data_IF_228893305078
#
_entry.id   IF_228893305078
#
_cell.length_a   1.000
_cell.length_b   1.000
_cell.length_c   1.000
_cell.angle_alpha   90.00
_cell.angle_beta   90.00
_cell.angle_gamma   90.00
#
_symmetry.space_group_name_H-M   'P 1'
#
loop_
_entity.id
_entity.type
_entity.pdbx_description
1 polymer ?
#
# COMPACT_ATOMS: atom_id res chain seq x y z
N UNK A 1 -2.71 -5.09 -14.34
CA UNK A 1 -3.58 -6.28 -12.98
C UNK A 1 -3.27 -5.74 -11.65
N UNK A 2 -4.54 -6.05 -11.13
CA UNK A 2 -4.38 -5.54 -9.71
C UNK A 2 -4.84 -6.63 -8.51
N UNK A 3 -3.67 -6.83 -7.72
CA UNK A 3 -3.48 -8.27 -7.01
C UNK A 3 -3.05 -7.86 -5.27
N UNK A 4 -3.76 -8.79 -4.40
CA UNK A 4 -3.72 -8.35 -3.06
C UNK A 4 -2.79 -9.62 -2.72
N UNK A 5 -2.27 -9.57 -1.98
CA UNK A 5 -1.27 -10.70 -1.64
C UNK A 5 -1.29 -10.39 0.13
N UNK A 6 -1.99 -11.44 0.86
CA UNK A 6 -1.69 -11.75 2.46
C UNK A 6 -1.83 -12.76 2.78
N UNK A 7 -0.86 -12.99 3.93
CA UNK A 7 0.03 -13.63 4.91
C UNK A 7 0.60 -13.74 5.61
N UNK A 8 1.10 -14.68 6.71
CA UNK A 8 2.12 -14.52 7.80
C UNK A 8 3.25 -14.08 7.03
N UNK A 9 4.07 -13.33 7.72
CA UNK A 9 5.37 -12.52 7.75
C UNK A 9 6.22 -13.96 7.53
N UNK A 10 7.24 -14.17 6.86
CA UNK A 10 8.03 -15.17 6.71
C UNK A 10 7.68 -16.64 5.64
N UNK A 11 6.24 -17.00 5.52
CA UNK A 11 5.22 -17.66 5.04
C UNK A 11 5.97 -17.95 3.67
N UNK A 12 7.15 -17.48 3.00
CA UNK A 12 7.13 -17.53 1.75
C UNK A 12 6.25 -16.79 0.75
N UNK A 13 5.91 -15.78 1.23
CA UNK A 13 5.00 -14.58 0.91
C UNK A 13 5.73 -13.42 -0.37
N UNK A 14 7.32 -13.59 0.39
CA UNK A 14 8.62 -12.48 -0.23
C UNK A 14 8.48 -13.30 -1.67
N UNK A 15 8.56 -14.29 -1.69
CA UNK A 15 8.98 -15.55 -2.92
C UNK A 15 7.81 -15.37 -4.04
N UNK A 16 6.84 -15.84 -3.29
CA UNK A 16 5.34 -15.43 -4.13
C UNK A 16 5.59 -14.45 -5.10
N UNK A 17 5.21 -13.04 -3.96
CA UNK A 17 5.59 -11.63 -4.53
C UNK A 17 6.38 -11.46 -5.98
N UNK A 18 7.47 -11.53 -5.50
CA UNK A 18 8.53 -11.53 -6.56
C UNK A 18 8.34 -12.22 -7.44
N UNK A 19 7.75 -13.53 -7.49
CA UNK A 19 7.72 -13.98 -8.54
C UNK A 19 6.36 -13.80 -9.39
N UNK A 20 4.97 -13.34 -9.17
CA UNK A 20 3.99 -12.70 -9.44
C UNK A 20 4.66 -11.58 -10.56
N UNK A 21 5.06 -10.84 -9.54
CA UNK A 21 5.86 -9.24 -10.09
C UNK A 21 6.71 -9.49 -11.50
N UNK A 22 7.71 -10.73 -11.65
CA UNK A 22 8.44 -11.08 -12.65
C UNK A 22 7.63 -11.40 -13.95
N UNK A 23 6.50 -12.31 -13.33
CA UNK A 23 5.33 -12.84 -14.69
C UNK A 23 4.53 -11.85 -14.92
N UNK A 24 3.91 -10.92 -14.08
CA UNK A 24 3.05 -9.77 -14.87
C UNK A 24 3.68 -8.48 -15.05
N UNK A 25 4.82 -8.18 -14.60
CA UNK A 25 5.12 -7.00 -14.69
C UNK A 25 4.26 -5.67 -13.83
N UNK A 26 4.00 -6.23 -12.74
CA UNK A 26 2.80 -5.24 -11.70
C UNK A 26 4.43 -4.87 -11.23
N UNK A 27 3.72 -3.18 -10.21
CA UNK A 27 4.44 -2.39 -8.99
C UNK A 27 4.21 -3.90 -7.92
N UNK A 28 5.23 -3.54 -7.78
CA UNK A 28 5.17 -4.46 -6.17
C UNK A 28 5.05 -3.45 -4.78
N UNK A 29 4.12 -2.87 -3.77
CA UNK A 29 3.79 -2.20 -3.18
C UNK A 29 3.83 -3.02 -1.92
N UNK A 30 4.21 -2.75 -0.80
CA UNK A 30 4.47 -3.38 0.59
C UNK A 30 3.82 -1.99 1.64
N UNK A 31 3.05 -2.25 2.46
CA UNK A 31 3.09 -1.13 3.96
C UNK A 31 4.18 0.05 3.70
N UNK A 32 5.12 -1.07 4.23
CA UNK A 32 6.36 -0.46 4.63
C UNK A 32 7.13 0.56 3.80
N UNK A 33 7.20 0.13 2.47
CA UNK A 33 7.69 0.70 1.35
C UNK A 33 6.69 2.27 1.23
N UNK A 34 5.30 1.79 0.97
CA UNK A 34 4.61 3.32 1.63
C UNK A 34 4.85 3.72 2.47
N UNK A 35 5.22 4.00 3.70
CA UNK A 35 5.31 4.72 4.42
C UNK A 35 7.01 5.39 4.44
N UNK A 36 7.82 4.88 3.75
CA UNK A 36 9.35 4.96 3.37
C UNK A 36 8.91 6.10 2.63
N UNK A 37 8.57 6.01 1.65
CA UNK A 37 8.44 7.04 0.42
C UNK A 37 7.35 8.41 0.82
N UNK A 38 6.16 7.75 1.56
CA UNK A 38 5.51 8.94 2.12
C UNK A 38 6.28 9.77 2.72
N UNK A 39 6.85 8.96 3.56
CA UNK A 39 8.15 10.41 4.90
C UNK A 39 8.98 10.74 4.09
N UNK A 40 9.90 10.24 2.83
CA UNK A 40 11.06 10.74 2.12
C UNK A 40 10.00 12.05 1.10
N UNK A 41 9.73 11.76 0.76
CA UNK A 41 8.87 12.74 0.04
C UNK A 41 7.94 13.96 0.35
N UNK A 42 7.97 13.64 1.28
CA UNK A 42 7.11 14.76 2.64
C UNK A 42 5.69 15.03 2.35
N UNK A 43 5.02 13.95 1.83
CA UNK A 43 3.69 13.67 1.47
C UNK A 43 3.00 13.98 2.58
N UNK A 44 1.71 15.06 2.28
CA UNK A 44 0.75 15.21 3.58
C UNK A 44 0.78 14.07 4.46
N UNK A 45 0.14 12.94 4.08
CA UNK A 45 0.19 11.40 4.95
C UNK A 45 1.32 11.44 5.35
N UNK A 46 2.35 11.08 5.23
CA UNK A 46 3.87 10.80 5.23
C UNK A 46 4.27 11.69 6.38
N UNK A 47 3.73 13.02 6.29
CA UNK A 47 4.41 14.35 7.34
C UNK A 47 3.78 13.34 8.63
N UNK A 48 2.42 13.34 8.77
CA UNK A 48 1.46 12.82 9.40
C UNK A 48 1.68 11.47 10.22
N UNK A 49 1.96 10.41 9.38
CA UNK A 49 2.68 9.25 9.61
C UNK A 49 3.87 9.20 10.55
N UNK A 50 4.87 10.37 10.20
CA UNK A 50 6.29 10.29 10.61
C UNK A 50 5.47 10.79 12.13
N UNK A 51 5.04 11.73 12.22
CA UNK A 51 4.65 12.07 13.89
C UNK A 51 4.14 11.36 14.57
N UNK A 52 3.01 10.76 14.21
CA UNK A 52 2.92 9.43 15.35
C UNK A 52 4.21 8.83 15.18
N UNK A 53 4.93 7.90 14.28
CA UNK A 53 6.17 6.89 14.71
C UNK A 53 6.85 7.75 15.52
N UNK A 54 7.60 9.02 15.41
CA UNK A 54 8.56 9.73 15.80
C UNK A 54 8.42 9.89 17.65
N UNK A 55 6.52 9.55 18.34
CA UNK A 55 6.12 9.54 19.48
C UNK A 55 6.10 8.27 20.13
N UNK A 56 6.51 7.61 19.10
CA UNK A 56 6.51 5.95 19.36
C UNK A 56 4.97 5.57 19.20
N UNK A 57 3.67 5.96 18.60
CA UNK A 57 2.26 5.60 18.96
C UNK A 57 2.21 4.62 17.01
N UNK A 58 0.96 4.29 17.37
CA UNK A 58 0.65 3.69 16.09
C UNK A 58 -0.17 4.40 15.36
N UNK A 59 0.38 4.61 13.92
CA UNK A 59 -0.20 5.24 12.76
C UNK A 59 -2.02 4.55 12.91
N UNK A 60 -2.65 5.59 13.07
CA UNK A 60 -4.10 5.06 12.74
C UNK A 60 -4.51 4.74 11.44
N UNK A 61 -5.65 4.00 11.43
CA UNK A 61 -5.82 3.61 9.91
C UNK A 61 -6.06 4.56 9.00
N UNK A 62 -7.06 5.69 9.33
CA UNK A 62 -6.72 6.49 8.25
C UNK A 62 -5.69 7.44 8.21
N UNK A 63 -4.61 7.35 8.26
CA UNK A 63 -3.34 7.67 8.41
C UNK A 63 -2.92 6.81 6.80
N UNK A 64 -2.35 5.78 7.66
CA UNK A 64 -2.53 4.57 6.20
C UNK A 64 -3.40 4.40 5.04
N UNK A 65 -4.79 4.34 5.08
CA UNK A 65 -5.46 4.59 4.18
C UNK A 65 -5.26 5.78 3.23
N UNK A 66 -4.82 6.68 3.46
CA UNK A 66 -4.55 7.90 3.06
C UNK A 66 -3.18 7.83 2.17
N UNK A 67 -2.12 6.69 2.64
CA UNK A 67 -1.05 6.71 2.31
C UNK A 67 -0.72 5.81 0.85
N UNK A 68 -2.03 4.83 1.27
CA UNK A 68 -1.87 4.18 0.50
C UNK A 68 -3.31 4.72 -1.28
N UNK A 69 -3.86 5.40 -0.68
CA UNK A 69 -4.48 6.39 -1.73
C UNK A 69 -3.61 7.28 -2.74
N UNK A 70 -2.52 7.64 -1.62
CA UNK A 70 -1.79 8.26 -2.78
C UNK A 70 -0.82 7.73 -3.31
N UNK A 71 -0.35 6.85 -2.76
CA UNK A 71 0.15 5.51 -3.85
C UNK A 71 -0.34 5.37 -5.05
N UNK A 72 -1.53 4.69 -4.98
CA UNK A 72 -1.85 4.32 -5.70
C UNK A 72 -3.02 5.29 -6.69
N UNK A 73 -2.39 6.45 -6.60
CA UNK A 73 -2.82 7.87 -7.73
C UNK A 73 -1.91 7.87 -8.33
N UNK A 74 -0.72 7.04 -8.31
CA UNK A 74 0.48 7.83 -9.16
C UNK A 74 0.14 7.05 -10.85
N UNK A 75 0.69 7.84 -11.67
CA UNK A 75 0.22 7.33 -12.95
C UNK A 75 1.10 5.78 -12.97
N UNK A 76 2.09 5.52 -12.63
CA UNK A 76 3.04 4.13 -12.47
C UNK A 76 1.73 3.00 -12.31
N UNK A 77 0.62 3.00 -11.45
CA UNK A 77 0.14 2.34 -11.24
C UNK A 77 -1.08 2.20 -12.04
N UNK A 78 -1.25 3.06 -12.49
CA UNK A 78 -2.84 3.43 -13.71
C UNK A 78 -1.76 2.40 -15.06
N UNK A 79 -0.81 2.30 -15.41
CA UNK A 79 -0.36 2.06 -16.53
C UNK A 79 0.33 0.03 -16.48
N UNK A 80 0.55 0.28 -15.40
CA UNK A 80 0.82 -1.39 -15.14
C UNK A 80 0.17 -2.33 -13.69
N UNK A 81 -0.82 -1.65 -13.21
CA UNK A 81 -1.14 -2.33 -12.15
C UNK A 81 -0.10 -2.28 -10.62
N UNK A 82 -0.65 -3.28 -9.74
CA UNK A 82 -0.09 -3.30 -8.92
C UNK A 82 -0.48 -4.46 -8.17
N UNK A 83 0.69 -5.43 -6.94
CA UNK A 83 0.34 -6.13 -6.06
C UNK A 83 0.84 -5.37 -4.62
N UNK A 84 -0.16 -5.63 -4.27
CA UNK A 84 -0.38 -5.07 -2.64
C UNK A 84 -0.16 -5.98 -1.68
N UNK A 85 1.04 -5.68 -1.12
CA UNK A 85 1.55 -6.77 0.44
C UNK A 85 1.73 -6.32 1.49
N UNK A 86 0.57 -6.74 2.49
CA UNK A 86 0.27 -6.47 3.50
C UNK A 86 -0.80 -5.59 3.86
N UNK A 87 -1.79 -5.47 2.72
CA UNK A 87 -2.36 -4.23 2.81
C UNK A 87 -3.86 -5.00 2.13
N UNK A 88 -5.08 -4.50 2.56
CA UNK A 88 -5.67 -4.52 3.91
C UNK A 88 -5.07 -5.19 5.15
N UNK A 89 -4.88 -5.07 6.08
CA UNK A 89 -5.12 -6.00 7.68
C UNK A 89 -6.52 -5.90 8.35
N UNK A 90 -7.12 -5.17 8.12
CA UNK A 90 -8.36 -5.00 8.82
C UNK A 90 -9.63 -4.63 7.81
N UNK A 91 -10.72 -4.91 8.44
CA UNK A 91 -11.71 -4.97 7.61
C UNK A 91 -12.21 -3.34 7.25
N UNK A 92 -11.74 -2.06 8.09
CA UNK A 92 -11.71 -1.10 8.06
C UNK A 92 -10.98 -0.60 6.70
N UNK A 93 -9.82 -1.38 6.68
CA UNK A 93 -9.00 -1.12 5.60
C UNK A 93 -9.08 -1.59 4.46
N UNK A 94 -9.90 -2.40 4.47
CA UNK A 94 -10.70 -3.35 3.37
C UNK A 94 -11.52 -2.33 2.58
N UNK A 95 -12.49 -1.80 3.62
CA UNK A 95 -13.88 -0.82 3.05
C UNK A 95 -12.92 0.39 2.59
N UNK A 96 -12.42 0.93 2.95
CA UNK A 96 -11.43 2.00 2.42
C UNK A 96 -10.59 1.29 1.21
N UNK A 97 -9.89 0.75 0.67
CA UNK A 97 -8.87 0.29 -0.04
C UNK A 97 -10.30 -0.11 -1.00
N UNK A 98 -11.50 -0.40 -0.82
CA UNK A 98 -12.76 -0.59 -2.10
C UNK A 98 -13.03 0.54 -2.74
N UNK A 99 -13.50 1.60 -1.44
CA UNK A 99 -14.03 2.85 -1.80
C UNK A 99 -12.50 3.82 -3.06
N UNK A 100 -11.24 3.70 -2.42
CA UNK A 100 -10.00 4.25 -3.00
C UNK A 100 -10.18 3.88 -4.32
N UNK A 101 -10.13 2.30 -4.53
CA UNK A 101 -10.23 1.08 -5.90
C UNK A 101 -11.22 2.02 -7.12
N UNK A 102 -12.18 1.94 -6.59
CA UNK A 102 -13.90 2.36 -7.09
C UNK A 102 -13.50 4.08 -8.05
N UNK A 103 -13.40 5.02 -6.36
CA UNK A 103 -12.83 6.08 -7.20
C UNK A 103 -11.87 6.93 -8.06
N UNK A 104 -10.52 5.92 -8.11
CA UNK A 104 -9.49 5.80 -9.33
C UNK A 104 -9.79 4.86 -9.72
N UNK A 105 -10.58 3.93 -10.41
CA UNK A 105 -10.86 3.56 -11.38
C UNK A 105 -10.24 2.38 -11.53
N UNK A 106 -10.21 2.07 -10.67
CA UNK A 106 -9.18 0.36 -10.62
C UNK A 106 -9.44 -0.68 -10.17
N UNK A 107 -10.72 -0.69 -9.90
CA UNK A 107 -11.37 -2.23 -9.32
C UNK A 107 -11.55 -2.81 -10.40
#
# INVERSE_FOLDING_TARGET
>A
MNLLIMGLPGAGKGTQAAKIVEHFNVAHISTGDMFRAAIANQTEMGVLAKSYIDKGELVPDQVTNGIVKERLSQDDIKQTGFLLDGYPRTIEQANALDKTLAKLDLA
#
